data_IF_112368346755
#
_entry.id   IF_112368346755
#
_cell.length_a   1.000
_cell.length_b   1.000
_cell.length_c   1.000
_cell.angle_alpha   90.00
_cell.angle_beta   90.00
_cell.angle_gamma   90.00
#
_symmetry.space_group_name_H-M   'P 1'
#
loop_
_entity.id
_entity.type
_entity.pdbx_description
1 polymer ?
#
# COMPACT_ATOMS: atom_id res chain seq x y z
N UNK A 1 -63.82 -26.33 33.54
CA UNK A 1 -65.01 -25.78 34.46
C UNK A 1 -64.49 -24.78 35.28
N UNK A 2 -65.05 -23.40 35.46
CA UNK A 2 -65.85 -23.15 34.27
C UNK A 2 -66.32 -21.23 34.72
N UNK A 3 -67.35 -20.81 34.17
CA UNK A 3 -68.01 -19.81 34.57
C UNK A 3 -67.33 -18.77 34.49
N UNK A 4 -67.19 -17.80 33.35
CA UNK A 4 -67.86 -16.23 32.74
C UNK A 4 -68.72 -16.18 34.02
N UNK A 5 -68.47 -14.84 34.33
CA UNK A 5 -69.72 -13.43 35.12
C UNK A 5 -69.37 -12.24 34.55
N UNK A 6 -70.05 -11.15 34.28
CA UNK A 6 -69.31 -9.74 33.62
C UNK A 6 -70.51 -8.69 34.61
N UNK A 7 -70.09 -7.20 34.44
CA UNK A 7 -70.23 -6.13 34.42
C UNK A 7 -70.52 -6.23 36.70
N UNK A 8 -70.12 -5.02 36.85
CA UNK A 8 -71.17 -3.55 36.60
C UNK A 8 -69.85 -2.73 36.99
N UNK A 9 -70.06 -1.24 36.49
CA UNK A 9 -69.20 -0.72 36.38
C UNK A 9 -69.92 0.81 37.30
N UNK A 10 -68.84 1.41 38.14
CA UNK A 10 -69.32 2.12 39.24
C UNK A 10 -68.84 3.38 39.39
N UNK A 11 -68.90 4.67 38.49
CA UNK A 11 -68.31 5.97 38.29
C UNK A 11 -68.82 6.64 39.18
N UNK A 12 -67.51 6.67 40.55
CA UNK A 12 -67.94 7.70 41.66
C UNK A 12 -67.12 9.13 41.25
N UNK A 13 -67.79 10.02 40.81
CA UNK A 13 -67.25 11.87 40.79
C UNK A 13 -67.11 12.09 42.37
N UNK A 14 -65.78 11.91 42.35
CA UNK A 14 -65.33 13.08 43.56
C UNK A 14 -64.84 13.97 43.10
N UNK A 15 -65.70 15.20 43.22
CA UNK A 15 -65.14 16.76 43.36
C UNK A 15 -64.49 16.77 44.38
N UNK A 16 -63.10 16.80 44.09
CA UNK A 16 -61.99 17.50 44.76
C UNK A 16 -61.58 18.83 44.25
N UNK A 17 -61.35 20.15 45.19
CA UNK A 17 -61.27 21.14 45.12
C UNK A 17 -59.98 21.75 45.59
N UNK A 18 -59.03 22.48 44.56
CA UNK A 18 -57.60 23.38 45.34
C UNK A 18 -57.01 22.59 45.69
N UNK A 19 -55.62 23.08 45.11
CA UNK A 19 -54.29 22.61 45.56
C UNK A 19 -53.52 22.80 44.22
N UNK A 20 -52.96 24.49 44.51
CA UNK A 20 -52.11 25.34 43.52
C UNK A 20 -50.60 24.68 44.15
N UNK A 21 -50.09 23.64 43.95
CA UNK A 21 -48.53 23.74 43.73
C UNK A 21 -47.84 23.66 42.46
N UNK A 22 -46.81 24.62 42.73
CA UNK A 22 -46.22 24.57 41.31
C UNK A 22 -45.13 23.66 41.50
N UNK A 23 -45.25 22.71 40.87
CA UNK A 23 -44.15 21.95 40.51
C UNK A 23 -42.96 22.55 39.97
N UNK A 24 -41.77 22.29 40.46
CA UNK A 24 -40.44 23.33 40.09
C UNK A 24 -40.83 22.60 38.52
N UNK A 25 -40.27 22.80 37.49
CA UNK A 25 -39.77 22.40 35.95
C UNK A 25 -38.16 22.26 36.19
N UNK A 26 -38.55 21.07 36.30
CA UNK A 26 -37.29 20.22 35.85
C UNK A 26 -36.90 20.37 34.61
N UNK A 27 -35.78 21.24 34.50
CA UNK A 27 -34.89 22.04 33.16
C UNK A 27 -34.47 20.37 33.11
N UNK A 28 -34.62 19.59 32.58
CA UNK A 28 -33.93 18.70 31.27
C UNK A 28 -32.83 18.94 30.56
N UNK A 29 -32.05 19.58 31.45
CA UNK A 29 -30.73 20.10 30.31
C UNK A 29 -30.23 18.82 29.10
N UNK A 30 -30.71 19.13 28.14
CA UNK A 30 -30.15 18.12 27.26
C UNK A 30 -28.81 18.10 26.78
N UNK A 31 -28.15 17.19 26.94
CA UNK A 31 -26.86 17.36 27.01
C UNK A 31 -26.13 18.17 25.60
N UNK A 32 -25.44 19.33 26.44
CA UNK A 32 -24.93 19.98 25.34
C UNK A 32 -23.78 19.23 24.33
N UNK A 33 -24.62 19.30 23.49
CA UNK A 33 -23.94 19.03 21.83
C UNK A 33 -22.48 19.62 21.94
N UNK A 34 -21.59 19.08 22.06
CA UNK A 34 -20.33 19.28 21.97
C UNK A 34 -20.23 19.69 20.41
N UNK A 35 -19.80 20.46 19.75
CA UNK A 35 -19.65 20.56 18.44
C UNK A 35 -18.54 19.89 17.67
N UNK A 36 -18.47 18.51 17.37
CA UNK A 36 -17.33 18.17 17.01
C UNK A 36 -16.65 17.83 15.60
N UNK A 37 -15.15 18.92 15.72
CA UNK A 37 -14.67 19.09 14.25
C UNK A 37 -14.58 17.88 14.13
N UNK A 38 -13.87 17.28 13.06
CA UNK A 38 -13.63 16.35 12.38
C UNK A 38 -12.04 16.43 11.36
N UNK A 39 -11.00 15.80 11.37
CA UNK A 39 -10.02 15.97 11.06
C UNK A 39 -9.82 14.14 10.34
N UNK A 40 -9.47 14.36 8.81
CA UNK A 40 -8.97 13.40 8.31
C UNK A 40 -7.43 13.50 7.72
N UNK A 41 -6.84 12.33 7.97
CA UNK A 41 -5.75 11.69 7.86
C UNK A 41 -5.81 10.57 6.57
N UNK A 42 -5.71 11.11 5.28
CA UNK A 42 -5.36 10.13 4.20
C UNK A 42 -4.32 9.28 4.67
N UNK A 43 -4.42 7.90 4.15
CA UNK A 43 -3.44 6.88 4.07
C UNK A 43 -2.14 7.26 3.23
N UNK A 44 -1.08 6.87 3.87
CA UNK A 44 0.22 7.32 2.97
C UNK A 44 0.60 8.61 3.16
N UNK A 45 0.13 9.42 4.10
CA UNK A 45 0.43 10.57 5.00
C UNK A 45 1.95 10.55 6.08
N UNK A 46 2.78 11.31 5.61
CA UNK A 46 3.17 11.51 6.53
C UNK A 46 3.18 12.35 8.21
N UNK A 47 4.35 12.28 9.49
CA UNK A 47 3.64 12.69 10.76
C UNK A 47 4.01 14.09 10.67
N UNK A 48 4.71 14.41 9.45
CA UNK A 48 5.04 15.64 9.33
C UNK A 48 3.66 16.93 8.35
N UNK A 49 3.18 15.45 7.59
CA UNK A 49 1.92 16.08 6.62
C UNK A 49 0.64 16.46 7.49
N UNK A 50 0.36 15.63 8.44
CA UNK A 50 -0.50 15.05 9.79
C UNK A 50 -0.31 16.03 10.20
N UNK A 51 0.79 16.72 10.92
CA UNK A 51 1.09 17.81 11.85
C UNK A 51 0.52 19.45 11.02
N UNK A 52 0.87 19.29 9.47
CA UNK A 52 0.33 20.30 8.86
C UNK A 52 -1.02 20.36 8.47
N UNK A 53 -1.92 19.09 8.52
CA UNK A 53 -3.40 18.78 8.51
C UNK A 53 -4.10 19.76 9.75
N UNK A 54 -3.44 19.46 10.79
CA UNK A 54 -3.40 19.61 12.72
C UNK A 54 -3.81 21.12 12.58
N UNK A 55 -2.64 21.60 11.57
CA UNK A 55 -2.85 23.36 11.98
C UNK A 55 -3.75 23.97 11.42
N UNK A 56 -3.85 22.99 9.94
CA UNK A 56 -5.28 23.70 9.00
C UNK A 56 -6.36 23.15 9.67
N UNK A 57 -6.89 22.13 9.80
CA UNK A 57 -8.03 22.22 10.41
C UNK A 57 -7.96 22.91 11.82
N UNK A 58 -7.64 23.09 12.08
CA UNK A 58 -7.47 24.32 14.06
C UNK A 58 -7.61 25.09 13.25
N UNK A 59 -7.03 25.96 12.27
CA UNK A 59 -7.13 27.27 11.82
C UNK A 59 -8.92 27.29 11.30
N UNK A 60 -9.42 26.33 10.55
CA UNK A 60 -10.84 26.75 10.11
C UNK A 60 -11.74 26.52 11.18
N UNK A 61 -11.53 25.84 12.01
CA UNK A 61 -12.31 25.44 13.69
C UNK A 61 -12.06 27.11 14.07
N UNK A 62 -11.24 27.93 14.38
CA UNK A 62 -11.34 29.14 14.69
C UNK A 62 -11.79 29.97 13.70
N UNK A 63 -11.67 30.02 12.68
CA UNK A 63 -12.14 31.05 11.83
C UNK A 63 -13.87 31.20 11.54
N UNK A 64 -13.79 29.72 11.15
CA UNK A 64 -15.72 29.48 10.75
C UNK A 64 -16.28 29.48 12.09
N UNK A 65 -15.83 29.27 13.63
CA UNK A 65 -16.83 28.19 14.62
C UNK A 65 -16.21 28.90 15.65
N UNK A 66 -15.36 30.11 15.60
CA UNK A 66 -14.72 30.70 16.85
C UNK A 66 -14.23 29.82 17.58
N UNK A 67 -13.87 28.72 17.65
CA UNK A 67 -13.07 27.70 18.25
C UNK A 67 -12.05 27.17 18.00
N UNK A 68 -11.18 27.87 19.37
CA UNK A 68 -9.62 27.82 19.82
C UNK A 68 -9.50 25.98 20.32
N UNK A 69 -8.84 25.19 19.66
CA UNK A 69 -8.48 23.74 19.82
C UNK A 69 -7.48 23.73 20.56
N UNK A 70 -6.95 22.69 21.63
CA UNK A 70 -5.31 22.63 22.15
C UNK A 70 -4.87 21.77 21.30
N UNK A 71 -4.96 22.33 19.68
CA UNK A 71 -4.08 21.76 18.85
C UNK A 71 -3.64 22.34 17.93
N UNK A 72 -2.17 21.92 17.46
CA UNK A 72 -1.52 22.45 16.59
C UNK A 72 0.01 21.55 15.99
N UNK A 73 0.84 21.84 15.17
CA UNK A 73 1.50 21.68 14.45
C UNK A 73 2.62 21.16 15.28
N UNK A 74 2.96 22.33 16.00
CA UNK A 74 4.18 22.32 17.13
C UNK A 74 3.63 21.46 18.44
N UNK A 75 2.52 21.11 18.42
CA UNK A 75 2.16 20.75 20.09
C UNK A 75 1.72 19.31 19.45
N UNK A 76 1.71 18.67 18.41
CA UNK A 76 1.25 17.70 17.64
C UNK A 76 3.03 16.36 17.49
N UNK A 77 3.75 17.57 16.66
CA UNK A 77 4.74 16.64 16.43
C UNK A 77 5.58 16.64 18.26
N UNK A 78 5.44 17.42 19.06
CA UNK A 78 5.85 17.12 20.09
C UNK A 78 5.47 15.80 21.23
N UNK A 79 3.61 15.86 20.89
CA UNK A 79 3.37 14.67 21.05
C UNK A 79 3.46 13.37 20.83
N UNK A 80 3.74 13.51 19.34
CA UNK A 80 4.44 12.35 18.49
C UNK A 80 5.88 12.22 18.17
N UNK A 81 6.31 12.36 19.07
CA UNK A 81 7.98 11.94 19.67
C UNK A 81 8.31 10.29 19.85
N UNK A 82 9.41 10.18 19.65
CA UNK A 82 9.90 8.37 19.31
C UNK A 82 9.77 8.05 20.81
N UNK A 83 9.19 6.76 21.15
CA UNK A 83 8.28 6.24 22.25
C UNK A 83 8.46 4.92 21.99
N UNK A 84 8.14 3.79 22.76
CA UNK A 84 8.22 2.42 23.21
C UNK A 84 6.75 1.89 22.69
N UNK A 85 6.44 1.22 21.88
CA UNK A 85 5.27 0.51 20.75
C UNK A 85 4.99 -1.04 21.46
N UNK A 86 4.03 -1.13 22.33
CA UNK A 86 3.93 -2.63 22.43
C UNK A 86 3.52 -3.45 21.33
N UNK A 87 4.68 -4.91 21.29
CA UNK A 87 4.79 -5.33 20.15
C UNK A 87 5.94 -5.01 19.04
N UNK A 88 6.68 -4.02 19.44
CA UNK A 88 7.78 -3.95 18.46
C UNK A 88 9.06 -3.88 19.41
N UNK A 89 9.18 -4.09 20.17
CA UNK A 89 10.28 -4.26 21.17
C UNK A 89 10.66 -3.53 22.09
N UNK A 90 11.87 -3.16 22.91
CA UNK A 90 12.07 -2.50 24.12
C UNK A 90 12.73 -1.09 23.84
N UNK A 91 13.20 -0.54 22.76
CA UNK A 91 13.87 0.26 21.90
C UNK A 91 12.57 1.57 22.00
N UNK A 92 12.99 2.72 21.78
CA UNK A 92 11.96 3.65 21.38
C UNK A 92 11.91 3.68 19.99
N UNK A 93 11.16 3.67 19.22
CA UNK A 93 11.29 4.51 17.66
C UNK A 93 9.96 5.77 17.54
N UNK A 94 10.54 6.48 16.44
CA UNK A 94 9.95 7.15 15.74
C UNK A 94 8.14 6.67 15.50
N UNK A 95 7.52 7.94 15.94
CA UNK A 95 6.13 7.49 15.36
C UNK A 95 5.62 7.12 13.71
N UNK A 96 6.36 7.83 13.00
CA UNK A 96 6.29 7.45 11.37
C UNK A 96 5.73 6.32 11.27
N UNK A 97 5.28 5.75 10.54
CA UNK A 97 4.22 4.22 10.27
C UNK A 97 3.03 3.98 11.25
N UNK A 98 3.28 4.44 12.67
CA UNK A 98 2.49 3.59 13.68
C UNK A 98 0.92 4.91 13.84
N UNK A 99 0.78 6.18 12.99
CA UNK A 99 -0.16 7.34 12.93
C UNK A 99 -1.34 6.68 12.45
N UNK A 100 -2.24 5.93 12.93
CA UNK A 100 -3.16 5.52 12.09
C UNK A 100 -4.17 6.01 11.17
N UNK A 101 -3.84 5.85 9.61
CA UNK A 101 -4.78 7.22 9.28
C UNK A 101 -6.31 6.83 8.98
N UNK A 102 -6.70 7.48 9.33
CA UNK A 102 -8.62 7.57 9.75
C UNK A 102 -8.77 9.26 9.75
N UNK A 103 -10.24 9.09 10.68
CA UNK A 103 -10.75 10.20 10.36
C UNK A 103 -11.29 10.38 12.24
N UNK A 104 -10.57 11.30 12.95
CA UNK A 104 -10.59 11.60 14.28
C UNK A 104 -11.86 12.68 14.32
N UNK A 105 -12.37 12.68 15.49
CA UNK A 105 -13.28 13.67 15.78
C UNK A 105 -12.83 14.31 17.39
N UNK A 106 -12.26 15.61 17.28
CA UNK A 106 -12.21 16.52 18.12
C UNK A 106 -12.86 17.79 18.47
N UNK A 107 -12.76 18.58 19.93
CA UNK A 107 -13.30 19.59 20.55
C UNK A 107 -12.69 20.32 20.91
N UNK A 108 -12.99 21.43 21.37
CA UNK A 108 -12.16 22.72 22.50
C UNK A 108 -11.16 22.10 23.39
N UNK A 109 -11.45 20.89 24.07
CA UNK A 109 -10.66 20.49 25.04
C UNK A 109 -9.26 19.51 24.48
N UNK A 110 -10.07 19.08 23.52
CA UNK A 110 -9.37 18.28 22.92
C UNK A 110 -7.38 18.51 22.47
N UNK A 111 -6.87 17.51 23.33
CA UNK A 111 -4.86 18.01 23.51
C UNK A 111 -4.70 17.31 22.13
N UNK A 112 -3.35 17.50 21.41
CA UNK A 112 -2.35 16.92 20.24
C UNK A 112 -2.12 15.74 21.40
N UNK A 113 -2.04 15.49 22.47
CA UNK A 113 -1.50 14.25 22.93
C UNK A 113 -3.13 13.36 22.95
N UNK A 114 -3.81 13.52 22.94
CA UNK A 114 -5.40 13.06 23.30
C UNK A 114 -5.29 11.93 21.61
N UNK A 115 -5.06 12.77 20.79
CA UNK A 115 -5.46 12.87 19.05
C UNK A 115 -4.10 12.05 19.21
N UNK A 116 -3.15 11.77 19.22
CA UNK A 116 -1.92 11.20 19.25
C UNK A 116 -2.15 9.77 19.89
N UNK A 117 -2.86 9.81 20.98
CA UNK A 117 -3.08 8.43 21.56
C UNK A 117 -4.13 7.69 20.88
N UNK A 118 -5.44 8.24 20.85
CA UNK A 118 -6.30 8.07 19.71
C UNK A 118 -5.81 7.18 18.56
N UNK A 119 -5.23 8.07 17.83
CA UNK A 119 -4.25 7.29 16.99
C UNK A 119 -3.02 5.90 16.84
N UNK A 120 -2.54 6.20 17.86
CA UNK A 120 -2.03 4.83 18.43
C UNK A 120 -2.84 3.36 18.84
N UNK A 121 -3.89 4.00 20.06
CA UNK A 121 -5.17 3.00 19.74
C UNK A 121 -5.79 2.16 18.74
N UNK A 122 -5.87 3.16 17.64
CA UNK A 122 -6.45 2.94 16.38
C UNK A 122 -5.26 2.04 15.82
N UNK A 123 -3.96 2.50 15.59
CA UNK A 123 -2.78 1.37 15.14
C UNK A 123 -3.11 -0.10 15.84
N UNK A 124 -2.86 0.13 17.37
CA UNK A 124 -2.94 -1.19 18.11
C UNK A 124 -4.22 -2.12 17.73
N UNK A 125 -5.31 -1.63 17.59
CA UNK A 125 -6.45 -2.44 17.28
C UNK A 125 -6.36 -3.19 16.07
N UNK A 126 -5.92 -2.06 15.17
CA UNK A 126 -6.19 -3.06 13.50
C UNK A 126 -4.61 -4.03 13.55
N UNK A 127 -3.70 -3.65 13.87
CA UNK A 127 -2.37 -4.27 14.34
C UNK A 127 -2.94 -5.48 14.77
N UNK A 128 -3.99 -5.95 15.69
CA UNK A 128 -3.57 -6.72 16.23
C UNK A 128 -4.33 -8.01 15.48
N UNK A 129 -4.82 -7.64 14.99
CA UNK A 129 -5.47 -8.92 13.83
C UNK A 129 -4.96 -9.30 13.03
N UNK A 130 -3.40 -8.49 12.49
CA UNK A 130 -2.53 -8.95 11.55
C UNK A 130 -2.11 -10.36 11.48
N UNK A 131 -1.94 -11.43 10.14
CA UNK A 131 -1.27 -12.35 10.70
C UNK A 131 0.05 -12.00 10.11
N UNK A 132 1.41 -12.27 11.42
CA UNK A 132 2.90 -11.89 11.01
C UNK A 132 3.16 -13.21 10.72
N UNK A 133 2.32 -14.57 10.50
CA UNK A 133 3.65 -15.67 10.00
C UNK A 133 4.18 -15.95 9.20
N UNK A 134 3.97 -15.43 7.97
CA UNK A 134 4.46 -15.62 6.76
C UNK A 134 5.57 -15.01 7.07
N UNK A 135 5.66 -13.15 7.68
CA UNK A 135 6.73 -12.10 7.81
C UNK A 135 7.62 -12.94 8.64
N UNK A 136 7.21 -13.59 9.89
CA UNK A 136 8.11 -14.52 10.34
C UNK A 136 8.74 -15.49 10.23
N UNK A 137 8.20 -16.14 8.70
CA UNK A 137 8.93 -17.16 8.53
C UNK A 137 10.04 -16.77 7.40
N UNK A 138 10.01 -15.23 6.96
CA UNK A 138 11.46 -14.81 6.34
C UNK A 138 12.27 -14.18 7.23
N UNK A 139 12.36 -14.30 8.83
CA UNK A 139 12.72 -13.38 9.80
C UNK A 139 12.71 -12.09 9.68
N UNK A 140 11.37 -11.46 9.37
CA UNK A 140 11.30 -10.00 9.70
C UNK A 140 11.02 -9.96 10.89
N UNK A 141 11.05 -8.37 11.42
CA UNK A 141 10.49 -8.32 12.75
C UNK A 141 8.80 -7.59 12.37
N UNK A 142 8.01 -7.16 13.50
CA UNK A 142 6.87 -6.36 13.08
C UNK A 142 7.51 -5.28 12.71
N UNK A 143 8.29 -4.39 13.05
CA UNK A 143 8.67 -3.23 12.67
C UNK A 143 9.31 -3.42 10.98
N UNK A 144 9.62 -4.24 10.77
CA UNK A 144 9.99 -3.94 9.19
C UNK A 144 9.07 -4.63 8.48
N UNK A 145 8.12 -5.28 8.82
CA UNK A 145 6.45 -5.77 8.21
C UNK A 145 5.79 -4.29 7.79
N UNK A 146 5.78 -3.52 9.00
CA UNK A 146 5.47 -2.08 8.59
C UNK A 146 6.61 -1.03 7.64
N UNK A 147 7.90 -0.50 7.83
CA UNK A 147 8.34 -0.37 6.72
C UNK A 147 7.97 -0.60 5.77
N UNK A 148 7.93 -1.94 5.04
CA UNK A 148 6.72 -2.69 4.06
C UNK A 148 5.89 -2.14 3.63
N UNK A 149 5.27 -2.17 4.80
CA UNK A 149 3.58 -1.44 4.60
C UNK A 149 3.44 -0.20 4.08
N UNK A 150 5.04 0.94 4.49
CA UNK A 150 4.52 2.58 4.29
C UNK A 150 5.40 2.52 2.84
N UNK A 151 6.24 1.19 2.03
CA UNK A 151 6.57 1.27 0.93
C UNK A 151 5.46 1.37 -0.40
N UNK A 152 5.19 -0.24 0.30
CA UNK A 152 3.51 -0.48 -0.24
C UNK A 152 2.64 0.52 -0.36
N UNK A 153 2.32 1.10 0.38
CA UNK A 153 1.35 2.16 0.47
C UNK A 153 1.56 3.85 -0.33
N UNK A 154 3.10 3.79 0.01
CA UNK A 154 3.55 4.71 -1.57
C UNK A 154 3.57 4.71 -2.87
N UNK A 155 3.60 3.48 -3.32
CA UNK A 155 3.87 2.81 -4.64
C UNK A 155 2.37 2.18 -5.07
N UNK A 156 1.39 1.58 -3.59
CA UNK A 156 0.28 1.41 -5.06
C UNK A 156 -0.77 1.98 -5.31
N UNK A 157 -1.03 2.43 -6.55
CA UNK A 157 -1.96 3.30 -6.72
C UNK A 157 -3.54 2.17 -7.28
N UNK A 158 -2.98 1.20 -7.77
CA UNK A 158 -4.00 0.02 -7.75
C UNK A 158 -4.22 -1.14 -6.52
N UNK A 159 -5.12 -0.71 -5.64
CA UNK A 159 -5.22 -1.87 -4.30
C UNK A 159 -5.08 -3.03 -4.61
N UNK A 160 -5.37 -3.81 -5.95
CA UNK A 160 -5.07 -5.43 -6.26
C UNK A 160 -3.62 -5.46 -5.94
N UNK A 161 -2.52 -4.31 -6.46
CA UNK A 161 -1.05 -4.53 -6.56
C UNK A 161 -0.57 -4.55 -5.33
N UNK A 162 -1.08 -4.29 -4.25
CA UNK A 162 -0.12 -4.16 -2.81
C UNK A 162 0.50 -5.30 -2.84
N UNK A 163 -0.37 -6.18 -3.01
CA UNK A 163 0.10 -7.66 -2.31
C UNK A 163 1.47 -7.94 -3.78
N UNK A 164 1.41 -7.55 -5.04
CA UNK A 164 2.48 -8.07 -5.90
C UNK A 164 3.58 -7.27 -5.54
N UNK A 165 3.60 -5.60 -4.98
CA UNK A 165 4.46 -4.85 -4.91
C UNK A 165 5.20 -5.30 -3.60
N UNK A 166 4.28 -5.60 -2.80
CA UNK A 166 5.17 -6.67 -1.31
C UNK A 166 5.77 -7.85 -1.99
N UNK A 167 5.02 -8.26 -2.50
CA UNK A 167 6.24 -9.85 -2.59
C UNK A 167 7.56 -9.19 -3.46
N UNK A 168 7.74 -8.31 -4.38
CA UNK A 168 8.80 -7.77 -5.32
C UNK A 168 9.47 -7.52 -4.16
N UNK A 169 9.37 -6.62 -2.89
CA UNK A 169 10.48 -6.25 -2.21
C UNK A 169 10.70 -6.82 -1.27
N UNK A 170 10.05 -8.29 -0.68
CA UNK A 170 10.06 -9.66 -0.36
C UNK A 170 10.75 -10.62 -1.06
N UNK A 171 10.72 -10.35 -2.26
CA UNK A 171 11.90 -11.19 -3.23
C UNK A 171 13.32 -10.64 -3.61
N UNK A 172 13.36 -9.10 -3.60
CA UNK A 172 14.48 -8.19 -3.36
C UNK A 172 15.76 -8.40 -2.43
N UNK A 173 14.82 -8.45 -1.36
CA UNK A 173 15.28 -8.94 0.04
C UNK A 173 16.11 -10.02 0.51
N UNK A 174 15.47 -10.95 -0.01
CA UNK A 174 15.76 -12.32 -0.46
C UNK A 174 17.54 -12.47 -1.41
N UNK A 175 16.90 -11.67 -2.16
CA UNK A 175 18.04 -12.10 -3.30
C UNK A 175 18.98 -10.74 -2.90
N UNK A 176 19.22 -10.10 -1.91
CA UNK A 176 20.33 -9.37 -1.74
C UNK A 176 20.08 -8.21 -3.06
N UNK A 177 19.10 -7.91 -3.67
CA UNK A 177 18.51 -6.80 -4.31
C UNK A 177 18.62 -5.41 -3.53
N UNK A 178 18.84 -4.28 -4.38
CA UNK A 178 18.70 -3.06 -3.79
C UNK A 178 16.76 -2.53 -4.17
N UNK A 179 16.48 -2.08 -3.19
CA UNK A 179 14.66 -1.95 -3.05
C UNK A 179 14.40 -0.75 -4.65
N UNK A 180 15.10 -0.24 -4.73
CA UNK A 180 15.25 1.12 -5.68
C UNK A 180 14.05 1.64 -6.00
N UNK A 181 13.28 2.21 -4.57
CA UNK A 181 11.98 2.52 -4.61
C UNK A 181 12.26 4.03 -4.39
N UNK A 182 11.54 4.95 -5.10
CA UNK A 182 11.87 6.59 -5.14
C UNK A 182 11.10 7.11 -3.92
N UNK A 183 9.55 6.23 -3.45
CA UNK A 183 9.05 7.24 -2.16
C UNK A 183 10.32 7.19 -1.40
N UNK A 184 11.19 6.21 -1.15
CA UNK A 184 12.36 6.42 0.29
C UNK A 184 13.16 7.59 0.00
N UNK A 185 13.72 7.49 -1.11
CA UNK A 185 14.41 9.03 -1.42
C UNK A 185 14.00 9.88 -1.68
N UNK A 186 12.43 10.41 -1.91
CA UNK A 186 11.78 11.33 -1.60
C UNK A 186 11.41 11.35 -0.49
N UNK A 187 11.15 10.86 0.59
CA UNK A 187 11.08 10.58 2.29
C UNK A 187 12.14 11.44 2.68
N UNK A 188 12.94 10.71 2.30
CA UNK A 188 14.64 11.26 3.18
C UNK A 188 15.16 12.51 2.92
N UNK A 189 14.93 13.02 1.76
CA UNK A 189 14.82 14.09 1.17
C UNK A 189 13.39 15.40 1.41
N UNK A 190 12.99 15.33 2.00
CA UNK A 190 11.68 15.93 2.12
C UNK A 190 11.30 16.38 0.42
N UNK A 191 11.46 15.39 -0.33
CA UNK A 191 11.17 16.03 -2.08
C UNK A 191 9.55 15.43 -2.41
N UNK A 192 8.28 16.30 -2.55
CA UNK A 192 6.87 16.14 -2.61
C UNK A 192 7.25 15.31 -3.87
N UNK A 193 5.91 14.26 -4.28
CA UNK A 193 5.57 13.56 -5.21
C UNK A 193 5.06 14.35 -6.42
N UNK A 194 4.81 15.21 -6.09
CA UNK A 194 4.11 16.37 -7.32
C UNK A 194 5.52 16.99 -7.70
N UNK A 195 6.94 16.78 -7.78
CA UNK A 195 8.24 17.21 -8.34
C UNK A 195 8.48 15.86 -9.39
N UNK A 196 9.33 15.49 -10.21
CA UNK A 196 10.21 14.72 -10.83
C UNK A 196 11.56 14.97 -9.80
N UNK A 197 12.14 13.54 -9.69
CA UNK A 197 13.78 13.26 -8.71
C UNK A 197 15.23 13.69 -9.58
N UNK A 198 15.53 14.63 -9.72
CA UNK A 198 16.60 15.08 -10.23
C UNK A 198 17.59 13.70 -9.75
N UNK A 199 18.64 13.83 -11.22
CA UNK A 199 19.82 12.59 -10.78
C UNK A 199 20.55 12.92 -9.31
N UNK A 200 20.92 14.17 -9.20
CA UNK A 200 21.57 14.30 -7.65
C UNK A 200 20.74 13.95 -6.63
N UNK A 201 19.95 13.94 -6.63
CA UNK A 201 18.36 13.50 -5.46
C UNK A 201 18.56 11.74 -5.75
N UNK A 202 19.09 11.24 -6.76
CA UNK A 202 19.46 9.78 -6.92
C UNK A 202 20.21 9.11 -6.74
N UNK A 203 21.38 10.27 -6.75
CA UNK A 203 22.94 9.69 -6.30
C UNK A 203 23.14 9.97 -5.07
N UNK A 204 22.64 10.84 -4.10
CA UNK A 204 22.18 11.05 -2.88
C UNK A 204 22.80 10.21 -2.10
N UNK A 205 24.00 10.34 -0.87
CA UNK A 205 23.74 9.68 0.21
C UNK A 205 23.10 9.96 1.47
N UNK A 206 21.84 9.50 1.35
CA UNK A 206 20.82 9.93 2.17
C UNK A 206 20.80 8.24 2.87
N UNK A 207 20.02 7.87 4.13
CA UNK A 207 20.05 6.52 4.66
C UNK A 207 18.76 6.59 3.83
N UNK A 208 17.99 6.80 2.91
CA UNK A 208 16.39 6.16 2.65
C UNK A 208 16.85 5.94 1.24
N UNK A 209 18.45 6.15 0.55
CA UNK A 209 18.37 5.72 -0.72
C UNK A 209 18.55 4.07 -1.06
N UNK A 210 17.18 3.85 -0.70
CA UNK A 210 17.57 1.73 -1.50
C UNK A 210 17.57 1.89 -2.71
N UNK A 211 18.73 2.49 -3.41
CA UNK A 211 19.31 2.34 -5.03
C UNK A 211 20.62 2.30 -4.40
N UNK A 212 20.88 3.09 -3.37
CA UNK A 212 22.77 2.71 -2.49
C UNK A 212 23.03 2.02 -1.53
N UNK A 213 22.09 1.83 -0.49
CA UNK A 213 21.81 1.12 0.19
C UNK A 213 20.91 -0.12 0.10
N UNK A 214 21.87 -1.81 0.57
CA UNK A 214 20.90 -2.76 0.50
C UNK A 214 19.94 -2.64 1.75
N UNK A 215 18.78 -3.65 1.71
CA UNK A 215 17.94 -3.62 3.15
C UNK A 215 16.62 -2.54 2.88
N UNK A 216 16.14 -2.95 4.04
CA UNK A 216 15.00 -1.60 4.50
C UNK A 216 15.69 -0.41 4.48
N UNK A 217 14.60 0.60 4.68
CA UNK A 217 15.04 1.69 5.10
C UNK A 217 15.15 2.15 6.75
N UNK A 218 15.59 2.99 7.38
CA UNK A 218 15.61 2.94 8.55
C UNK A 218 14.16 3.23 9.74
N UNK A 219 13.59 3.42 8.90
CA UNK A 219 11.96 3.90 9.57
C UNK A 219 10.81 3.62 8.36
N UNK A 220 9.76 3.47 8.55
CA UNK A 220 8.72 3.96 7.54
C UNK A 220 8.77 5.02 7.06
N UNK A 221 8.11 5.20 6.07
CA UNK A 221 8.46 6.70 4.80
C UNK A 221 7.37 7.23 4.74
N UNK A 222 6.31 6.91 5.54
CA UNK A 222 4.63 6.86 5.84
C UNK A 222 3.53 6.07 6.99
N UNK A 223 2.37 6.42 6.86
CA UNK A 223 1.73 5.86 7.89
C UNK A 223 0.46 5.23 6.88
N UNK A 224 0.72 3.68 6.78
CA UNK A 224 -0.08 2.88 6.39
C UNK A 224 -1.22 2.62 6.55
N UNK A 225 -2.26 2.40 5.68
CA UNK A 225 -3.87 1.87 5.85
C UNK A 225 -3.75 0.34 6.21
N UNK A 226 -4.45 -0.33 6.36
CA UNK A 226 -4.69 -2.05 6.99
C UNK A 226 -4.75 -2.37 5.84
N UNK A 227 -5.16 -1.95 4.99
CA UNK A 227 -4.87 -2.75 3.16
C UNK A 227 -3.20 -3.02 3.17
N UNK A 228 -2.35 -1.78 3.23
CA UNK A 228 -0.83 -2.10 2.27
C UNK A 228 -0.33 -2.84 3.82
N UNK A 229 -0.90 -3.02 5.05
CA UNK A 229 -0.26 -3.62 6.19
C UNK A 229 -0.65 -4.82 5.99
N UNK A 230 -1.96 -5.54 5.98
CA UNK A 230 -1.82 -6.75 5.38
C UNK A 230 -1.42 -7.33 4.27
N UNK A 231 -1.02 -6.83 2.98
CA UNK A 231 -0.74 -7.10 1.99
C UNK A 231 0.90 -6.87 2.18
N UNK A 232 1.38 -6.63 3.07
CA UNK A 232 2.96 -6.63 3.70
C UNK A 232 3.33 -7.64 4.75
N UNK A 233 2.36 -7.96 5.67
CA UNK A 233 1.83 -9.31 6.51
C UNK A 233 2.18 -10.72 5.54
N UNK A 234 0.99 -10.47 4.42
CA UNK A 234 0.80 -11.95 3.84
C UNK A 234 0.84 -11.09 2.05
N UNK A 235 2.08 -10.99 1.37
CA UNK A 235 2.03 -10.80 0.24
C UNK A 235 1.98 -11.74 -0.55
N UNK A 236 1.61 -11.62 -2.24
CA UNK A 236 1.43 -12.38 -3.22
C UNK A 236 2.89 -13.72 -3.47
N UNK A 237 2.30 -14.75 -3.82
CA UNK A 237 3.26 -16.01 -4.48
C UNK A 237 3.46 -16.03 -5.52
N UNK A 238 4.18 -15.17 -5.44
CA UNK A 238 5.01 -14.74 -6.96
C UNK A 238 6.71 -14.54 -7.03
N UNK A 239 7.47 -14.81 -8.73
CA UNK A 239 8.64 -14.66 -8.16
C UNK A 239 9.17 -13.49 -8.60
N UNK A 240 8.15 -12.35 -9.31
CA UNK A 240 8.61 -11.49 -9.84
C UNK A 240 9.45 -10.09 -8.63
N UNK A 241 10.50 -9.41 -9.36
CA UNK A 241 11.61 -8.98 -9.09
C UNK A 241 11.52 -7.68 -9.45
N UNK A 242 10.79 -7.54 -10.68
CA UNK A 242 10.19 -5.99 -11.00
C UNK A 242 8.75 -5.54 -11.66
N UNK A 243 8.69 -4.39 -10.71
CA UNK A 243 7.21 -3.72 -11.63
C UNK A 243 7.82 -2.44 -12.33
N UNK A 244 7.07 -1.89 -13.08
CA UNK A 244 7.12 -0.72 -13.96
C UNK A 244 6.04 -0.10 -14.32
N UNK A 245 5.40 1.02 -13.86
CA UNK A 245 4.04 1.94 -13.92
C UNK A 245 3.58 2.02 -15.54
N UNK A 246 2.53 1.39 -15.71
CA UNK A 246 1.92 1.07 -16.97
C UNK A 246 1.71 3.07 -17.75
N UNK A 247 1.40 3.25 -18.95
CA UNK A 247 0.79 4.42 -19.64
C UNK A 247 -0.34 4.44 -18.84
N UNK A 248 -1.31 3.97 -18.43
CA UNK A 248 -2.43 3.68 -17.58
C UNK A 248 -2.51 4.79 -16.24
N UNK A 249 -1.22 5.06 -15.78
CA UNK A 249 -0.62 5.73 -14.31
C UNK A 249 -1.18 5.20 -13.37
N UNK A 250 -2.20 3.88 -13.15
CA UNK A 250 -3.26 3.65 -12.19
C UNK A 250 -2.35 2.06 -11.80
N UNK A 251 -1.73 1.28 -12.64
CA UNK A 251 -1.34 0.06 -13.01
C UNK A 251 0.01 -0.50 -13.00
N UNK A 252 0.79 -1.23 -12.92
CA UNK A 252 1.91 -1.77 -13.42
C UNK A 252 1.97 -3.37 -13.83
N UNK A 253 3.03 -3.20 -14.62
CA UNK A 253 3.80 -4.67 -15.33
C UNK A 253 4.68 -5.25 -14.46
N UNK A 254 4.58 -6.51 -14.09
CA UNK A 254 5.51 -7.68 -12.93
C UNK A 254 6.21 -8.36 -13.67
N UNK A 255 7.54 -8.53 -13.77
CA UNK A 255 8.13 -9.68 -14.39
C UNK A 255 9.39 -10.07 -12.87
N UNK A 256 9.53 -11.37 -12.80
CA UNK A 256 10.66 -11.83 -12.21
C UNK A 256 12.44 -11.65 -13.68
N UNK A 257 12.30 -11.21 -14.84
CA UNK A 257 13.14 -10.86 -15.54
C UNK A 257 13.51 -9.27 -15.29
N UNK A 258 14.77 -9.11 -15.65
CA UNK A 258 14.89 -7.66 -16.26
C UNK A 258 14.42 -7.58 -17.20
N UNK A 259 13.43 -6.15 -17.77
CA UNK A 259 13.39 -6.25 -18.70
C UNK A 259 14.28 -5.30 -19.77
N UNK A 260 15.14 -5.99 -20.50
CA UNK A 260 15.61 -4.94 -21.32
C UNK A 260 14.62 -3.49 -22.08
N UNK A 261 15.48 -2.44 -21.87
CA UNK A 261 14.75 -1.04 -22.14
C UNK A 261 13.96 -1.07 -23.19
N UNK A 262 13.78 -2.17 -24.42
CA UNK A 262 13.15 -2.19 -25.22
C UNK A 262 11.94 -3.34 -25.66
N UNK A 263 11.72 -4.07 -24.57
CA UNK A 263 10.39 -4.68 -24.44
C UNK A 263 9.02 -3.93 -23.49
N UNK A 264 9.24 -3.26 -23.28
CA UNK A 264 8.64 -2.27 -22.38
C UNK A 264 7.76 -1.19 -23.18
N UNK A 265 9.08 -0.61 -23.84
CA UNK A 265 8.77 0.47 -25.21
C UNK A 265 7.82 0.22 -26.36
N UNK A 266 8.00 -1.11 -26.60
CA UNK A 266 7.22 -1.35 -27.88
C UNK A 266 6.01 -1.44 -27.72
N UNK A 267 5.11 -1.08 -26.54
CA UNK A 267 3.73 -1.26 -26.58
C UNK A 267 3.14 0.23 -26.55
N UNK A 268 4.44 1.57 -26.28
CA UNK A 268 4.09 2.96 -26.60
C UNK A 268 3.92 3.25 -28.01
N UNK A 269 4.18 1.96 -29.14
CA UNK A 269 4.45 2.42 -30.42
C UNK A 269 2.91 1.21 -31.44
N UNK A 270 2.44 0.87 -30.81
CA UNK A 270 1.74 -0.32 -31.45
C UNK A 270 0.76 0.38 -32.47
N UNK A 271 0.55 1.19 -32.50
CA UNK A 271 -0.12 2.10 -33.67
C UNK A 271 0.30 2.52 -34.83
N UNK A 272 1.79 2.49 -34.91
CA UNK A 272 2.39 3.18 -35.98
C UNK A 272 3.37 1.76 -36.79
N UNK A 273 2.39 0.60 -36.57
CA UNK A 273 3.05 -0.69 -37.00
C UNK A 273 2.06 -1.40 -37.85
N UNK A 274 1.33 -0.39 -38.70
CA UNK A 274 0.18 -1.30 -39.93
C UNK A 274 0.52 -0.86 -41.06
N UNK A 275 1.52 -0.10 -41.02
CA UNK A 275 2.06 0.69 -42.93
C UNK A 275 3.53 0.88 -43.21
N UNK A 276 4.30 -0.23 -43.56
CA UNK A 276 5.59 -0.42 -43.64
C UNK A 276 6.63 -1.08 -44.03
N UNK A 277 6.06 -2.38 -44.42
CA UNK A 277 6.49 -3.39 -44.69
C UNK A 277 6.66 -3.39 -46.17
N UNK A 278 7.64 -2.64 -47.02
CA UNK A 278 7.59 -2.49 -48.53
C UNK A 278 9.10 -3.01 -48.50
N UNK A 279 9.72 -4.19 -49.18
CA UNK A 279 10.78 -4.78 -49.19
C UNK A 279 11.23 -3.72 -50.35
N UNK A 280 13.28 -2.94 -50.24
CA UNK A 280 13.66 -3.03 -51.39
C UNK A 280 13.47 -3.92 -52.60
N UNK A 281 14.22 -3.61 -53.80
CA UNK A 281 14.35 -4.94 -54.81
C UNK A 281 16.08 -4.94 -54.80
N UNK A 282 16.44 -6.18 -54.93
CA UNK A 282 17.83 -6.30 -55.19
C UNK A 282 18.44 -6.14 -56.61
N UNK A 283 19.61 -6.05 -56.96
CA UNK A 283 19.83 -5.48 -58.39
C UNK A 283 20.00 -6.74 -59.26
N UNK A 284 19.74 -6.13 -60.33
CA UNK A 284 19.69 -7.73 -61.96
C UNK A 284 21.11 -7.59 -62.31
N UNK A 285 21.39 -8.92 -62.57
CA UNK A 285 22.10 -9.13 -63.27
C UNK A 285 21.45 -9.31 -64.89
N UNK A 286 22.41 -9.69 -65.91
CA UNK A 286 22.01 -9.66 -67.16
C UNK A 286 21.85 -11.49 -67.83
N UNK A 287 20.83 -11.61 -68.42
CA UNK A 287 21.33 -12.65 -69.54
C UNK A 287 19.88 -12.26 -70.26
N UNK A 288 20.33 -12.41 -71.71
CA UNK A 288 18.82 -12.30 -72.94
C UNK A 288 17.97 -13.56 -73.87
N UNK A 289 16.90 -13.79 -73.98
CA UNK A 289 16.78 -14.72 -75.08
C UNK A 289 14.89 -14.80 -75.03
N UNK A 290 14.49 -14.06 -75.97
CA UNK A 290 13.70 -14.22 -76.75
C UNK A 290 11.86 -14.74 -76.63
N UNK A 291 10.79 -14.27 -77.06
CA UNK A 291 9.68 -14.51 -77.56
C UNK A 291 8.38 -14.74 -76.98
N UNK A 292 7.38 -14.49 -77.46
CA UNK A 292 5.93 -14.45 -76.76
C UNK A 292 5.08 -15.51 -77.70
N UNK A 293 3.58 -15.48 -77.36
CA UNK A 293 2.70 -16.08 -76.19
C UNK A 293 1.66 -17.10 -76.46
N UNK A 294 1.23 -18.07 -75.62
CA UNK A 294 -0.35 -18.06 -75.26
C UNK A 294 -0.44 -18.98 -74.06
N UNK A 295 -1.51 -19.63 -73.58
CA UNK A 295 -2.56 -18.81 -73.43
C UNK A 295 -3.95 -19.21 -72.07
N UNK A 296 -5.26 -19.08 -72.01
CA UNK A 296 -5.99 -19.63 -71.40
C UNK A 296 -5.83 -20.45 -69.99
N UNK A 297 -6.11 -20.17 -68.68
CA UNK A 297 -6.40 -21.23 -67.73
C UNK A 297 -8.01 -22.20 -68.04
N UNK A 298 -8.47 -22.20 -67.15
CA UNK A 298 -8.23 -23.21 -66.02
C UNK A 298 -8.61 -24.88 -65.16
N UNK A 299 -7.98 -25.51 -64.43
CA UNK A 299 -8.84 -25.88 -62.93
C UNK A 299 -8.29 -27.51 -62.34
N UNK A 300 -8.44 -27.37 -61.49
CA UNK A 300 -8.52 -28.46 -60.18
C UNK A 300 -7.91 -29.49 -59.97
N UNK A 301 -7.23 -29.53 -58.84
CA UNK A 301 -5.83 -30.33 -58.27
C UNK A 301 -6.65 -31.31 -57.36
N UNK A 302 -7.02 -32.50 -57.42
CA UNK A 302 -6.79 -33.47 -56.10
C UNK A 302 -5.49 -33.76 -55.65
N UNK A 303 -5.70 -34.41 -54.05
CA UNK A 303 -4.93 -35.46 -53.75
C UNK A 303 -5.00 -35.05 -51.81
N UNK A 304 -5.11 -36.85 -51.93
CA UNK A 304 -4.88 -37.04 -50.47
C UNK A 304 -3.71 -37.86 -50.13
N UNK A 305 -3.51 -38.44 -48.47
CA UNK A 305 -2.26 -39.24 -48.08
C UNK A 305 -0.98 -38.24 -48.01
N UNK A 306 -0.17 -38.79 -47.03
CA UNK A 306 0.16 -39.09 -45.85
C UNK A 306 1.50 -39.58 -45.40
N UNK A 307 1.49 -39.73 -43.74
CA UNK A 307 2.71 -40.51 -43.38
C UNK A 307 3.18 -40.16 -42.16
N UNK A 308 3.30 -41.20 -41.08
CA UNK A 308 3.91 -41.61 -40.62
C UNK A 308 5.21 -41.13 -39.84
N UNK A 309 5.99 -40.71 -39.14
CA UNK A 309 7.12 -41.13 -38.66
C UNK A 309 7.15 -41.32 -37.20
N UNK A 310 8.80 -42.07 -36.44
CA UNK A 310 7.96 -42.53 -35.21
C UNK A 310 9.43 -42.25 -34.37
N UNK A 311 9.22 -42.17 -32.64
CA UNK A 311 9.80 -42.71 -31.85
C UNK A 311 11.34 -42.55 -31.69
N UNK A 312 12.10 -42.39 -30.49
CA UNK A 312 12.88 -42.61 -29.11
C UNK A 312 13.26 -41.67 -28.37
N UNK A 313 13.20 -41.53 -27.49
CA UNK A 313 13.70 -42.62 -26.10
C UNK A 313 15.17 -42.30 -25.80
N UNK A 314 15.45 -41.60 -24.44
CA UNK A 314 16.16 -42.45 -23.35
C UNK A 314 16.41 -41.42 -21.84
N UNK A 315 16.40 -42.32 -20.76
CA UNK A 315 16.15 -41.48 -19.71
C UNK A 315 17.43 -40.90 -18.83
N UNK A 316 17.71 -40.53 -17.99
CA UNK A 316 18.84 -40.82 -16.72
C UNK A 316 18.42 -39.82 -15.44
N UNK A 317 18.81 -40.74 -14.37
CA UNK A 317 18.43 -40.61 -13.44
C UNK A 317 19.60 -39.94 -11.95
N UNK A 318 18.99 -39.26 -10.96
CA UNK A 318 19.73 -39.15 -9.94
C UNK A 318 18.87 -38.61 -8.59
N UNK A 319 18.69 -39.16 -7.44
CA UNK A 319 18.71 -38.38 -6.05
C UNK A 319 19.68 -37.41 -5.84
N UNK A 320 19.54 -36.89 -4.75
CA UNK A 320 20.10 -35.77 -4.15
C UNK A 320 20.88 -36.31 -2.71
N UNK A 321 21.71 -35.70 -1.86
CA UNK A 321 21.68 -36.15 -0.24
C UNK A 321 21.56 -34.94 0.81
N UNK A 322 21.02 -35.27 1.37
CA UNK A 322 20.95 -34.73 2.84
C UNK A 322 21.77 -33.79 3.13
N UNK A 323 21.08 -32.99 4.56
CA UNK A 323 20.94 -30.99 5.28
C UNK A 323 22.88 -31.25 5.69
N UNK A 324 22.82 -30.20 5.64
CA UNK A 324 23.68 -29.92 6.48
C UNK A 324 23.73 -28.21 7.77
N UNK A 325 23.86 -28.58 8.86
CA UNK A 325 23.72 -28.13 10.08
C UNK A 325 24.27 -26.48 9.96
N UNK A 326 24.77 -25.55 9.95
CA UNK A 326 25.73 -24.32 10.10
C UNK A 326 25.24 -23.85 11.60
N UNK A 327 26.68 -24.19 12.59
CA UNK A 327 26.51 -23.51 13.80
C UNK A 327 27.24 -21.77 13.40
N UNK A 328 26.78 -20.99 14.75
CA UNK A 328 27.47 -19.96 14.75
C UNK A 328 28.79 -19.90 14.72
N UNK A 329 29.84 -18.94 14.53
CA UNK A 329 31.26 -18.67 14.90
C UNK A 329 30.98 -17.76 15.02
N UNK A 330 31.33 -17.47 17.22
CA UNK A 330 31.62 -15.94 17.19
C UNK A 330 33.38 -15.18 17.11
N UNK A 331 33.75 -14.85 17.00
CA UNK A 331 35.32 -14.13 17.51
C UNK A 331 35.99 -13.17 16.98
N UNK A 332 36.79 -11.94 16.90
CA UNK A 332 36.68 -11.15 18.34
C UNK A 332 36.88 -9.76 18.63
N UNK A 333 37.01 -9.16 19.19
CA UNK A 333 37.16 -7.66 19.19
C UNK A 333 38.46 -7.66 19.51
N UNK A 334 39.33 -6.77 19.14
CA UNK A 334 40.82 -5.81 19.90
C UNK A 334 41.16 -4.55 19.59
N UNK A 335 41.48 -3.46 20.73
CA UNK A 335 41.76 -2.37 20.16
C UNK A 335 43.37 -2.45 20.47
N UNK A 336 43.97 -2.33 20.65
CA UNK A 336 44.05 -0.04 21.36
C UNK A 336 43.71 0.85 20.39
#
# INVERSE_FOLDING_TARGET
MGRLLAAIAVAVLVAGCGGGGKQPATTTTAPRQLHQFRVVFPEGFTREQMAARVQAVAGIAHHERHVLPKISAKTYLAASAPRRIPGFGPKKLPLEGFLFPSTYFFDRKTTSAALVREQLAAFVSNWGNVDLAYAKSKNLTPYDVLKIASMVEREAVAPSERKLIAAVIYNRLHAHMPLGIDATIRYGLHVPGTKSLLQSELDSNNPYNTRKFLGLPPTPIANPGLASIEAAANPAHVDYLYFVRKPDHLHHYFTSRLLGSSRCSATRSSTRCRRGCRTPPSPRAVSTGRTSPSTSHPRISETRFAGCWRSASRARTSRPPTRRRWRSSSAPICPP
#
